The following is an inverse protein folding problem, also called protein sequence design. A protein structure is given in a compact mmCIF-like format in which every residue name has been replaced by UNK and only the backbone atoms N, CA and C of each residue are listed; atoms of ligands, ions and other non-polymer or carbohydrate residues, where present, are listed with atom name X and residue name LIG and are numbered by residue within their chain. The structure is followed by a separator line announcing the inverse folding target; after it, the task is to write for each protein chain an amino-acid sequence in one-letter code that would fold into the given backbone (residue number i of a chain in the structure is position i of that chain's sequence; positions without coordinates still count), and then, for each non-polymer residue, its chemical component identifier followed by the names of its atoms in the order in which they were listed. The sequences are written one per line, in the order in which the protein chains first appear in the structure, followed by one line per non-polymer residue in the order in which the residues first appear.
data_IF_259972302392
#
_entry.id   IF_259972302392
#
_cell.length_a   1.000
_cell.length_b   1.000
_cell.length_c   1.000
_cell.angle_alpha   90.00
_cell.angle_beta   90.00
_cell.angle_gamma   90.00
#
_symmetry.space_group_name_H-M   'P 1'
#
loop_
_entity.id
_entity.type
_entity.pdbx_description
1 polymer ?
#
# COMPACT_ATOMS: atom_id res chain seq x y z
N UNK A 1 -9.36 3.30 20.61
CA UNK A 1 -8.44 3.97 21.57
C UNK A 1 -7.72 4.87 21.17
N UNK A 2 -7.81 6.13 21.93
CA UNK A 2 -6.69 6.67 21.40
C UNK A 2 -5.63 7.15 22.20
N UNK A 3 -4.28 6.46 20.88
CA UNK A 3 -2.99 6.73 21.36
C UNK A 3 -2.17 8.19 20.61
N UNK A 4 -0.87 8.11 21.03
CA UNK A 4 -0.23 8.76 20.07
C UNK A 4 0.91 8.12 19.71
N UNK A 5 1.15 8.12 18.35
CA UNK A 5 2.27 7.33 17.76
C UNK A 5 3.02 8.14 16.84
N UNK A 6 4.28 8.23 16.78
CA UNK A 6 5.00 8.96 15.60
C UNK A 6 5.22 8.45 14.82
N UNK A 7 4.97 8.80 13.29
CA UNK A 7 4.55 8.50 12.06
C UNK A 7 5.34 9.11 11.07
N UNK A 8 5.83 8.80 10.33
CA UNK A 8 6.44 9.62 8.74
C UNK A 8 5.41 10.59 8.27
N UNK A 9 5.80 11.82 8.04
CA UNK A 9 5.49 12.41 7.61
C UNK A 9 4.35 11.83 5.90
N UNK A 10 5.38 11.14 5.28
CA UNK A 10 4.98 10.42 4.10
C UNK A 10 4.11 9.49 4.18
N UNK A 11 3.69 8.41 4.87
CA UNK A 11 2.97 7.82 5.68
C UNK A 11 1.54 8.14 6.16
N UNK A 12 1.62 9.78 7.37
CA UNK A 12 0.40 10.35 7.82
C UNK A 12 -0.23 11.04 6.33
N UNK A 13 0.90 11.49 5.57
CA UNK A 13 -0.19 11.73 4.01
C UNK A 13 -0.64 10.97 3.36
N UNK A 14 -0.20 9.88 3.04
CA UNK A 14 -0.52 8.65 2.34
C UNK A 14 -1.83 8.03 3.06
N UNK A 15 -1.74 8.07 3.99
CA UNK A 15 -3.37 7.96 5.26
C UNK A 15 -4.03 8.69 4.35
N UNK A 16 -4.41 10.36 5.12
CA UNK A 16 -5.07 11.16 4.66
C UNK A 16 -5.97 10.92 3.35
N UNK A 17 -4.63 11.58 2.61
CA UNK A 17 -5.49 11.08 0.87
C UNK A 17 -6.20 9.74 0.56
N UNK A 18 -6.06 8.11 1.56
CA UNK A 18 -7.02 7.02 1.68
C UNK A 18 -7.91 6.96 2.21
N UNK A 19 -8.09 8.43 3.39
CA UNK A 19 -9.31 8.13 4.09
C UNK A 19 -9.96 9.79 3.38
N UNK A 20 -9.78 10.10 2.66
CA UNK A 20 -10.36 11.35 1.29
C UNK A 20 -11.10 10.20 0.77
N UNK A 21 -10.82 9.68 -0.06
CA UNK A 21 -11.46 8.84 -1.18
C UNK A 21 -12.13 7.39 -0.03
N UNK A 22 -11.96 6.98 1.13
CA UNK A 22 -13.17 6.31 1.31
C UNK A 22 -13.75 7.12 2.51
N UNK A 23 -13.81 8.37 2.42
CA UNK A 23 -15.10 9.14 3.45
C UNK A 23 -14.90 8.95 4.93
N UNK A 24 -13.90 8.47 5.41
CA UNK A 24 -13.68 8.22 6.79
C UNK A 24 -11.98 8.62 7.43
N UNK A 25 -11.96 8.57 8.20
CA UNK A 25 -10.70 9.34 9.24
C UNK A 25 -9.30 8.44 8.90
N UNK A 26 -8.40 9.58 8.99
CA UNK A 26 -6.67 9.47 9.31
C UNK A 26 -6.60 7.86 9.90
N UNK A 27 -7.04 8.05 11.30
CA UNK A 27 -6.89 7.39 11.99
C UNK A 27 -7.57 5.76 12.26
N UNK A 28 -8.49 5.85 11.45
CA UNK A 28 -9.36 4.97 10.98
C UNK A 28 -8.98 3.95 10.03
N UNK A 29 -7.97 4.50 9.05
CA UNK A 29 -7.19 3.81 8.21
C UNK A 29 -6.21 3.10 8.40
N UNK A 30 -5.31 4.07 9.49
CA UNK A 30 -4.73 3.42 9.82
C UNK A 30 -4.31 2.33 10.84
N UNK A 31 -5.63 2.55 11.53
CA UNK A 31 -6.07 1.50 12.51
C UNK A 31 -6.27 0.17 11.75
N UNK A 32 -6.83 0.11 10.52
CA UNK A 32 -7.12 -0.58 9.62
C UNK A 32 -6.23 -1.53 9.22
N UNK A 33 -5.34 -0.39 8.43
CA UNK A 33 -3.73 -1.18 7.70
C UNK A 33 -3.38 -1.94 9.00
N UNK A 34 -2.93 -1.11 9.96
CA UNK A 34 -1.95 -1.98 11.60
C UNK A 34 -2.63 -3.07 11.57
N UNK A 35 -4.21 -3.62 11.66
CA UNK A 35 -4.59 -4.50 11.94
C UNK A 35 -4.49 -5.62 11.28
N UNK A 36 -5.06 -5.18 9.73
CA UNK A 36 -4.46 -6.36 8.35
C UNK A 36 -2.91 -6.79 8.62
N UNK A 37 -2.40 -5.74 8.88
CA UNK A 37 -0.54 -6.14 9.16
C UNK A 37 -0.76 -7.03 10.09
N UNK A 38 -1.34 -7.15 11.37
CA UNK A 38 -1.00 -7.84 12.49
C UNK A 38 -1.98 -9.18 12.62
N UNK A 39 -2.94 -8.97 11.99
CA UNK A 39 -3.59 -10.65 11.47
C UNK A 39 -3.04 -11.14 10.05
N UNK A 40 -2.28 -10.79 9.18
CA UNK A 40 -1.82 -11.25 8.19
C UNK A 40 -0.61 -11.35 8.44
N UNK A 41 0.13 -11.53 9.63
CA UNK A 41 1.39 -11.60 10.22
C UNK A 41 1.60 -13.50 10.68
N UNK A 42 0.84 -14.01 9.94
CA UNK A 42 0.97 -15.14 9.48
C UNK A 42 2.43 -15.32 8.16
N UNK A 43 3.55 -15.46 8.47
CA UNK A 43 4.31 -15.87 7.54
C UNK A 43 4.44 -17.31 7.01
N UNK A 44 3.36 -17.00 5.68
CA UNK A 44 3.18 -18.13 4.69
C UNK A 44 1.64 -17.36 4.03
N UNK A 45 0.88 -16.20 3.81
CA UNK A 45 0.05 -15.58 3.27
C UNK A 45 0.67 -14.85 1.83
N UNK A 46 1.99 -15.38 1.32
CA UNK A 46 2.23 -15.25 -0.07
C UNK A 46 1.09 -16.23 -0.80
N UNK A 47 -0.12 -15.69 -0.50
CA UNK A 47 -1.37 -16.71 -1.83
C UNK A 47 -1.13 -16.30 -2.86
N UNK A 48 0.03 -16.21 -3.49
CA UNK A 48 -0.18 -17.51 -5.20
C UNK A 48 0.49 -18.92 -4.78
N UNK A 49 0.06 -20.05 -3.96
CA UNK A 49 0.20 -20.94 -3.58
C UNK A 49 -0.34 -21.83 -5.16
N UNK A 50 0.18 -21.36 -5.97
CA UNK A 50 -0.25 -21.90 -7.65
C UNK A 50 1.35 -22.11 -7.74
N UNK A 51 2.17 -23.55 -8.19
CA UNK A 51 3.34 -23.43 -9.11
C UNK A 51 3.01 -22.70 -10.19
N UNK A 52 3.98 -21.39 -10.07
CA UNK A 52 4.44 -20.34 -11.07
C UNK A 52 3.54 -20.75 -12.49
N UNK A 53 2.42 -19.94 -12.66
CA UNK A 53 1.74 -21.00 -13.69
C UNK A 53 2.44 -19.69 -15.18
N UNK A 54 3.39 -20.72 -15.95
CA UNK A 54 3.80 -19.84 -17.06
C UNK A 54 3.03 -19.21 -17.79
N UNK A 55 2.62 -17.87 -17.46
CA UNK A 55 1.65 -17.22 -18.67
C UNK A 55 2.24 -16.63 -19.86
N UNK A 56 3.61 -17.25 -19.99
CA UNK A 56 4.26 -16.86 -21.37
C UNK A 56 5.09 -15.44 -20.80
N UNK A 57 5.49 -14.57 -19.90
CA UNK A 57 6.09 -14.03 -19.30
C UNK A 57 6.51 -14.16 -18.39
N UNK A 58 7.70 -13.33 -17.34
CA UNK A 58 8.82 -14.16 -16.29
C UNK A 58 8.44 -12.35 -15.96
N UNK A 59 7.46 -11.99 -14.75
CA UNK A 59 7.77 -10.81 -13.69
C UNK A 59 8.68 -10.36 -13.36
N UNK A 60 8.97 -9.03 -13.92
CA UNK A 60 10.40 -8.47 -13.03
C UNK A 60 10.05 -8.56 -11.27
N UNK A 61 11.66 -8.89 -11.10
CA UNK A 61 11.58 -9.18 -9.42
C UNK A 61 11.00 -7.54 -8.63
N UNK A 62 10.76 -7.32 -7.40
CA UNK A 62 10.32 -6.40 -6.59
C UNK A 62 11.86 -5.37 -6.58
N UNK A 63 11.47 -4.26 -6.84
CA UNK A 63 12.24 -3.40 -6.92
C UNK A 63 12.77 -1.97 -5.42
N UNK A 64 11.47 -2.48 -4.46
CA UNK A 64 11.75 -2.59 -3.22
C UNK A 64 11.20 -0.91 -3.17
N UNK A 65 10.64 -0.26 -4.26
CA UNK A 65 9.95 1.33 -3.67
C UNK A 65 8.49 1.07 -3.54
N UNK A 66 7.87 1.92 -2.69
CA UNK A 66 6.66 2.49 -2.57
C UNK A 66 5.75 3.04 -3.64
N UNK A 67 4.83 2.52 -4.12
CA UNK A 67 4.03 3.21 -5.56
C UNK A 67 2.96 3.97 -4.75
N UNK A 68 2.93 5.33 -5.09
CA UNK A 68 2.19 6.24 -4.35
C UNK A 68 1.14 7.14 -5.77
N UNK A 69 0.14 7.38 -5.41
CA UNK A 69 -0.89 7.61 -6.51
C UNK A 69 -0.21 9.37 -7.17
N UNK A 70 0.35 10.27 -6.45
CA UNK A 70 1.05 10.94 -6.57
C UNK A 70 2.04 10.71 -7.77
N UNK A 71 3.31 9.76 -7.40
CA UNK A 71 3.88 9.10 -8.04
C UNK A 71 3.36 8.46 -9.36
N UNK A 72 2.58 8.06 -9.50
CA UNK A 72 1.57 7.65 -11.01
C UNK A 72 0.76 9.06 -11.60
N UNK A 73 0.67 9.98 -10.89
CA UNK A 73 0.15 10.91 -11.57
C UNK A 73 1.43 12.02 -12.16
N UNK A 74 2.36 12.20 -11.27
CA UNK A 74 3.27 12.51 -11.82
C UNK A 74 4.13 12.23 -12.92
N UNK A 75 3.83 10.77 -13.26
CA UNK A 75 4.17 10.14 -14.36
C UNK A 75 3.47 10.02 -15.45
N UNK A 76 2.32 10.15 -15.51
CA UNK A 76 0.91 10.25 -16.29
C UNK A 76 1.57 11.76 -17.26
N UNK A 77 1.58 12.86 -16.10
CA UNK A 77 1.44 13.99 -16.91
C UNK A 77 2.84 14.52 -17.24
N UNK A 78 4.35 13.02 -16.69
CA UNK A 78 5.80 13.46 -17.87
C UNK A 78 5.44 12.55 -19.09
N UNK A 79 4.62 11.67 -19.08
CA UNK A 79 4.34 10.59 -20.64
C UNK A 79 3.41 11.61 -21.26
N UNK A 80 2.83 12.41 -20.73
CA UNK A 80 1.90 13.04 -21.12
C UNK A 80 0.51 12.18 -21.73
N UNK A 81 0.08 11.44 -20.81
CA UNK A 81 -1.24 10.30 -21.16
C UNK A 81 -2.40 10.52 -19.81
#
# INVERSE_FOLDING_TARGET
MRTTLDIDDEVLAAAKELARRRGTTAGRVVSELLRRALTTAEPGQDQVGESRAFYGFRPFPSRGGIVTDDCVEQLRDQENI
#
